data_IF_875793591321
#
_entry.id   IF_875793591321
#
_cell.length_a   1.000
_cell.length_b   1.000
_cell.length_c   1.000
_cell.angle_alpha   90.00
_cell.angle_beta   90.00
_cell.angle_gamma   90.00
#
_symmetry.space_group_name_H-M   'P 1'
#
loop_
_entity.id
_entity.type
_entity.pdbx_description
1 polymer ?
#
# COMPACT_ATOMS: atom_id res chain seq x y z
N UNK A 1 -18.41 -16.07 -25.87
CA UNK A 1 -18.56 -15.35 -24.65
C UNK A 1 -19.65 -15.39 -23.73
N UNK A 2 -20.63 -15.09 -24.84
CA UNK A 2 -22.08 -15.29 -24.14
C UNK A 2 -22.25 -16.02 -22.86
N UNK A 3 -21.85 -17.61 -23.30
CA UNK A 3 -21.94 -18.72 -22.32
C UNK A 3 -20.73 -18.41 -20.79
N UNK A 4 -19.97 -17.52 -21.08
CA UNK A 4 -19.01 -17.08 -20.59
C UNK A 4 -19.60 -16.26 -19.19
N UNK A 5 -20.57 -15.83 -19.78
CA UNK A 5 -21.12 -14.82 -19.12
C UNK A 5 -22.48 -15.41 -18.70
N UNK A 6 -22.55 -16.65 -18.62
CA UNK A 6 -23.43 -17.19 -18.08
C UNK A 6 -25.32 -17.28 -18.60
N UNK A 7 -24.78 -16.69 -20.14
CA UNK A 7 -26.16 -16.82 -21.19
C UNK A 7 -26.27 -18.16 -22.46
N UNK A 8 -26.85 -18.26 -22.84
CA UNK A 8 -27.22 -19.34 -23.57
C UNK A 8 -26.88 -20.85 -23.55
N UNK A 9 -26.76 -21.14 -22.34
CA UNK A 9 -26.86 -22.20 -21.78
C UNK A 9 -27.18 -23.30 -21.75
N UNK A 10 -28.47 -22.81 -22.17
CA UNK A 10 -29.23 -24.42 -22.35
C UNK A 10 -28.87 -25.68 -23.40
N UNK A 11 -27.95 -25.04 -24.55
CA UNK A 11 -27.80 -26.11 -25.25
C UNK A 11 -26.51 -27.15 -25.53
N UNK A 12 -25.58 -26.55 -24.01
CA UNK A 12 -24.83 -27.06 -23.59
C UNK A 12 -24.73 -28.29 -23.02
N UNK A 13 -24.02 -29.63 -23.20
CA UNK A 13 -24.01 -31.08 -22.29
C UNK A 13 -23.57 -30.54 -21.09
N UNK A 14 -23.96 -32.07 -19.98
CA UNK A 14 -23.05 -31.42 -18.40
C UNK A 14 -21.62 -31.52 -18.86
N UNK A 15 -21.20 -32.50 -19.58
CA UNK A 15 -19.32 -32.14 -20.00
C UNK A 15 -18.80 -30.67 -20.20
N UNK A 16 -19.47 -30.11 -21.42
CA UNK A 16 -19.51 -29.09 -21.78
C UNK A 16 -19.37 -27.80 -20.62
N UNK A 17 -20.64 -27.97 -19.87
CA UNK A 17 -20.83 -26.88 -18.92
C UNK A 17 -19.82 -26.80 -17.56
N UNK A 18 -19.16 -28.21 -16.80
CA UNK A 18 -18.05 -28.54 -16.21
C UNK A 18 -16.86 -27.80 -16.49
N UNK A 19 -16.38 -28.04 -17.84
CA UNK A 19 -15.58 -27.64 -18.57
C UNK A 19 -15.96 -25.99 -18.62
N UNK A 20 -16.85 -25.57 -18.61
CA UNK A 20 -17.21 -24.02 -18.62
C UNK A 20 -16.60 -23.61 -17.83
N UNK A 21 -17.19 -24.20 -16.26
CA UNK A 21 -17.11 -24.17 -15.00
C UNK A 21 -15.87 -23.98 -14.79
N UNK A 22 -14.98 -24.87 -14.90
CA UNK A 22 -13.67 -25.25 -14.60
C UNK A 22 -12.63 -23.74 -15.02
N UNK A 23 -13.55 -23.32 -16.47
CA UNK A 23 -12.90 -22.61 -17.03
C UNK A 23 -12.28 -20.67 -16.52
N UNK A 24 -14.04 -20.93 -16.03
CA UNK A 24 -14.12 -19.18 -15.48
C UNK A 24 -13.65 -19.63 -14.18
N UNK A 25 -13.59 -20.85 -13.36
CA UNK A 25 -12.64 -20.60 -11.96
C UNK A 25 -11.27 -20.89 -11.96
N UNK A 26 -10.85 -20.87 -12.83
CA UNK A 26 -9.67 -21.23 -13.17
C UNK A 26 -8.91 -19.43 -13.64
N UNK A 27 -9.60 -19.19 -14.61
CA UNK A 27 -9.30 -17.86 -15.00
C UNK A 27 -9.41 -17.15 -13.77
N UNK A 28 -10.30 -16.79 -13.26
CA UNK A 28 -10.80 -16.11 -12.15
C UNK A 28 -9.48 -16.33 -10.55
N UNK A 29 -9.54 -17.35 -10.42
CA UNK A 29 -8.22 -17.09 -9.51
C UNK A 29 -6.83 -16.98 -10.17
N UNK A 30 -6.82 -17.47 -11.49
CA UNK A 30 -5.65 -16.15 -12.01
C UNK A 30 -5.51 -14.86 -11.84
N UNK A 31 -6.79 -14.22 -12.43
CA UNK A 31 -7.22 -12.51 -12.31
C UNK A 31 -6.90 -12.18 -10.83
N UNK A 32 -7.60 -12.81 -10.00
CA UNK A 32 -7.19 -12.44 -8.88
C UNK A 32 -6.11 -12.41 -7.63
N UNK A 33 -4.86 -13.57 -8.23
CA UNK A 33 -3.84 -13.48 -7.92
C UNK A 33 -2.87 -12.46 -8.74
N UNK A 34 -2.93 -12.25 -10.10
CA UNK A 34 -1.93 -11.53 -10.42
C UNK A 34 -2.85 -9.83 -9.73
N UNK A 35 -3.96 -9.71 -9.62
CA UNK A 35 -4.37 -8.37 -9.22
C UNK A 35 -3.75 -8.34 -7.93
N UNK A 36 -3.69 -9.41 -7.02
CA UNK A 36 -2.95 -9.70 -5.52
C UNK A 36 -1.59 -8.79 -5.70
N UNK A 37 -1.01 -9.70 -6.55
CA UNK A 37 0.78 -10.16 -6.80
C UNK A 37 0.91 -8.40 -6.91
N UNK A 38 0.37 -7.76 -8.36
CA UNK A 38 0.54 -6.39 -8.85
C UNK A 38 -0.10 -5.02 -7.00
N UNK A 39 -0.83 -5.39 -6.69
CA UNK A 39 -1.11 -4.37 -6.11
C UNK A 39 0.08 -4.72 -4.36
N UNK A 40 0.31 -5.68 -4.00
CA UNK A 40 1.78 -5.78 -3.25
C UNK A 40 2.91 -5.24 -3.75
N UNK A 41 2.74 -5.51 -5.01
CA UNK A 41 4.20 -4.91 -5.89
C UNK A 41 4.65 -3.08 -5.55
N UNK A 42 3.16 -2.81 -6.03
CA UNK A 42 3.16 -1.84 -5.76
C UNK A 42 3.16 -1.24 -4.10
N UNK A 43 2.67 -1.54 -3.39
CA UNK A 43 2.85 -1.45 -2.05
C UNK A 43 4.30 -1.62 -1.42
N UNK A 44 5.17 -2.68 -1.80
CA UNK A 44 6.23 -2.55 -1.13
C UNK A 44 7.31 -1.43 -2.46
N UNK A 45 6.87 -1.08 -3.63
CA UNK A 45 7.77 -0.16 -4.00
C UNK A 45 7.47 1.46 -3.11
N UNK A 46 6.19 1.52 -3.01
CA UNK A 46 6.01 2.72 -2.50
C UNK A 46 6.42 2.86 -0.94
N UNK A 47 6.60 1.75 -0.38
CA UNK A 47 7.21 1.85 1.33
C UNK A 47 8.80 1.82 0.98
N UNK A 48 9.14 1.45 -0.06
CA UNK A 48 10.90 1.46 -0.23
C UNK A 48 10.98 2.88 -0.28
N UNK A 49 10.22 3.69 -1.96
CA UNK A 49 10.44 5.19 -1.76
C UNK A 49 10.19 5.97 -0.71
N UNK A 50 9.29 5.79 0.40
CA UNK A 50 8.66 6.39 1.51
C UNK A 50 10.02 6.32 2.48
N UNK A 51 10.45 5.08 2.58
CA UNK A 51 11.62 4.58 3.97
C UNK A 51 12.98 5.55 3.10
N UNK A 52 13.36 5.77 1.93
CA UNK A 52 14.40 6.41 1.20
C UNK A 52 14.32 7.81 1.42
N UNK A 53 13.14 8.93 0.61
CA UNK A 53 12.80 9.42 1.40
C UNK A 53 12.85 10.59 2.79
N UNK A 54 12.48 9.53 3.64
CA UNK A 54 12.59 9.92 4.92
C UNK A 54 13.84 9.97 5.69
N UNK A 55 14.55 8.72 5.09
CA UNK A 55 15.94 8.74 5.04
C UNK A 55 16.90 10.53 4.60
N UNK A 56 16.84 10.78 3.39
CA UNK A 56 17.29 11.98 2.79
C UNK A 56 16.59 13.03 3.39
N UNK A 57 15.49 13.04 3.93
CA UNK A 57 15.37 14.23 4.54
C UNK A 57 15.75 14.58 5.87
N UNK A 58 15.65 13.36 6.90
CA UNK A 58 16.64 13.24 7.58
C UNK A 58 18.08 13.42 7.82
N UNK A 59 18.57 13.13 7.03
CA UNK A 59 19.67 13.92 5.97
C UNK A 59 20.01 15.44 6.27
N UNK A 60 19.06 16.04 5.18
CA UNK A 60 19.03 17.07 5.20
C UNK A 60 18.84 18.00 6.21
N UNK A 61 17.77 17.32 7.08
CA UNK A 61 17.48 17.89 8.32
C UNK A 61 19.02 18.50 9.46
N UNK A 62 19.39 17.02 9.11
CA UNK A 62 20.96 17.40 10.12
C UNK A 62 21.93 18.27 9.51
N UNK A 63 22.14 18.48 8.03
CA UNK A 63 22.89 18.98 7.67
C UNK A 63 22.24 20.98 7.64
N UNK A 64 20.96 21.16 7.84
CA UNK A 64 20.33 22.44 8.05
C UNK A 64 21.07 22.86 9.25
N UNK A 65 20.59 22.01 10.49
CA UNK A 65 20.86 21.92 11.94
C UNK A 65 22.66 22.42 12.07
N UNK A 66 23.39 21.65 11.44
CA UNK A 66 24.72 21.97 11.34
C UNK A 66 25.02 23.14 10.72
N UNK A 67 24.85 23.68 9.29
CA UNK A 67 25.03 25.21 8.93
C UNK A 67 24.07 25.96 9.59
N UNK A 68 23.00 25.67 10.04
CA UNK A 68 22.28 26.89 10.87
C UNK A 68 22.54 27.34 12.21
N UNK A 69 24.20 26.83 12.75
CA UNK A 69 25.09 27.13 14.13
C UNK A 69 26.03 28.12 13.01
N UNK A 70 25.83 28.68 11.94
CA UNK A 70 26.79 29.63 11.25
C UNK A 70 26.18 30.69 11.11
N UNK A 71 25.22 30.48 10.35
CA UNK A 71 24.67 32.07 9.32
C UNK A 71 22.95 30.91 9.16
N UNK A 72 21.70 31.95 9.08
CA UNK A 72 20.65 32.20 8.71
C UNK A 72 20.70 32.66 7.65
N UNK A 73 20.17 31.84 6.57
CA UNK A 73 19.57 32.57 5.67
C UNK A 73 17.80 32.71 5.84
N UNK A 74 16.80 33.41 6.33
CA UNK A 74 15.93 33.00 6.54
C UNK A 74 15.14 32.92 5.03
N UNK A 75 14.72 31.34 5.17
CA UNK A 75 13.96 30.95 3.87
C UNK A 75 12.88 31.75 4.08
N UNK A 76 13.04 32.32 2.50
CA UNK A 76 11.73 33.46 2.19
C UNK A 76 10.47 32.57 1.63
N UNK A 77 9.85 31.89 2.28
CA UNK A 77 8.33 31.50 1.66
C UNK A 77 7.22 32.00 2.88
N UNK A 78 7.70 32.98 3.58
CA UNK A 78 7.00 33.44 4.58
C UNK A 78 6.12 34.89 4.19
N UNK A 79 6.52 35.10 2.88
CA UNK A 79 6.07 36.63 2.30
C UNK A 79 5.53 36.69 0.89
N UNK A 80 4.25 35.88 1.03
CA UNK A 80 3.42 36.18 -0.17
C UNK A 80 2.00 35.95 0.32
N UNK A 81 1.51 37.48 0.73
CA UNK A 81 0.33 37.62 1.42
C UNK A 81 0.41 38.58 2.49
N UNK A 82 -0.01 40.00 1.90
CA UNK A 82 -0.66 40.89 2.43
C UNK A 82 -0.49 41.62 3.45
N UNK A 83 0.16 43.28 3.18
CA UNK A 83 0.29 44.07 4.06
C UNK A 83 -0.72 44.24 5.06
N UNK A 84 -0.20 44.79 6.30
CA UNK A 84 -0.66 45.27 7.92
C UNK A 84 -0.48 45.36 9.20
N UNK A 85 0.10 46.39 9.52
CA UNK A 85 0.25 46.46 11.00
C UNK A 85 -0.82 45.57 11.80
N UNK A 86 -0.08 45.53 12.70
CA UNK A 86 0.16 45.31 14.32
C UNK A 86 0.86 44.11 15.02
N UNK A 87 1.78 44.39 16.15
CA UNK A 87 2.55 43.29 17.04
C UNK A 87 1.19 42.32 17.80
N UNK A 88 2.06 41.59 18.04
CA UNK A 88 1.68 40.57 19.00
C UNK A 88 2.10 38.99 18.91
N UNK A 89 2.43 37.82 19.35
CA UNK A 89 3.29 37.10 20.52
C UNK A 89 3.23 36.00 18.92
N UNK A 90 4.41 35.35 19.14
CA UNK A 90 4.55 34.02 18.34
C UNK A 90 4.19 33.04 18.95
N UNK A 91 3.41 32.31 18.68
CA UNK A 91 2.68 31.01 18.48
C UNK A 91 3.50 30.02 18.13
N UNK A 92 4.24 28.87 18.80
CA UNK A 92 4.93 27.64 18.49
C UNK A 92 3.82 26.80 18.06
N UNK A 93 3.75 27.17 16.94
CA UNK A 93 2.82 26.16 16.16
C UNK A 93 3.97 24.29 15.94
N UNK A 94 4.12 23.75 16.68
CA UNK A 94 4.78 22.59 17.14
C UNK A 94 3.90 21.40 17.06
N UNK A 95 2.13 22.02 16.51
CA UNK A 95 1.49 20.69 16.42
C UNK A 95 1.00 20.16 15.30
N UNK A 96 1.43 20.40 14.49
CA UNK A 96 0.92 19.84 12.83
C UNK A 96 1.36 18.84 11.93
N UNK A 97 2.58 18.71 12.32
CA UNK A 97 3.83 17.71 11.97
C UNK A 97 3.73 16.42 12.58
N UNK A 98 3.16 16.43 14.07
CA UNK A 98 3.04 14.77 14.94
C UNK A 98 1.32 14.17 14.87
N UNK A 99 0.98 14.96 13.80
CA UNK A 99 -0.38 13.96 13.40
C UNK A 99 -0.99 13.13 12.77
N UNK A 100 0.62 12.87 11.96
CA UNK A 100 0.84 11.92 10.83
C UNK A 100 1.26 10.57 11.09
N UNK A 101 2.08 10.36 12.36
CA UNK A 101 2.96 9.31 13.06
C UNK A 101 2.17 8.17 13.69
N UNK A 102 0.64 7.72 13.50
CA UNK A 102 0.47 6.41 13.77
C UNK A 102 -1.28 6.71 13.13
N UNK A 103 -1.18 6.86 11.62
CA UNK A 103 -2.81 6.08 11.29
C UNK A 103 -2.21 4.65 11.40
N UNK A 104 -2.98 3.71 12.14
CA UNK A 104 -2.85 2.31 11.85
C UNK A 104 -3.27 2.33 10.17
N UNK A 105 -2.20 1.71 9.50
CA UNK A 105 -2.62 0.99 8.16
C UNK A 105 -3.91 0.57 8.19
N UNK A 106 -4.72 0.74 7.37
CA UNK A 106 -5.86 0.55 6.98
C UNK A 106 -5.78 -0.77 6.39
N UNK A 107 -6.10 -1.63 7.39
CA UNK A 107 -5.76 -2.96 7.56
C UNK A 107 -6.64 -3.23 6.73
N UNK A 108 -7.04 -3.06 4.93
CA UNK A 108 -8.03 -3.84 4.57
C UNK A 108 -7.90 -5.19 4.25
N UNK A 109 -8.52 -5.75 5.12
CA UNK A 109 -8.99 -7.57 4.85
C UNK A 109 -7.95 -8.06 4.75
N UNK A 110 -6.50 -7.89 5.05
CA UNK A 110 -5.27 -8.85 4.95
C UNK A 110 -5.02 -9.13 6.18
N UNK A 111 -5.20 -10.28 7.32
CA UNK A 111 -4.64 -10.34 7.93
C UNK A 111 -3.72 -10.98 7.91
N UNK A 112 -2.14 -10.08 8.39
CA UNK A 112 -0.88 -10.45 8.21
C UNK A 112 -0.40 -11.83 8.87
N UNK A 113 -1.32 -12.60 9.68
CA UNK A 113 -1.15 -14.01 9.45
C UNK A 113 -1.07 -15.09 8.64
N UNK A 114 -1.90 -14.43 7.29
CA UNK A 114 -1.49 -14.83 5.87
C UNK A 114 0.00 -14.18 5.37
N UNK A 115 0.28 -13.44 5.34
CA UNK A 115 1.53 -12.89 4.78
C UNK A 115 2.46 -14.23 5.81
N UNK A 116 2.27 -14.07 7.24
CA UNK A 116 3.39 -15.42 7.46
C UNK A 116 3.35 -16.71 7.20
N UNK A 117 2.25 -17.08 6.77
CA UNK A 117 1.80 -18.37 6.14
C UNK A 117 2.63 -19.16 4.58
N UNK A 118 2.90 -17.65 3.52
CA UNK A 118 2.86 -17.91 2.68
C UNK A 118 4.64 -18.25 2.52
N UNK A 119 5.14 -16.78 3.60
CA UNK A 119 6.51 -17.01 3.98
C UNK A 119 6.99 -18.19 4.48
N UNK A 120 6.32 -18.89 5.22
CA UNK A 120 6.58 -20.35 5.53
C UNK A 120 6.51 -21.30 5.04
N UNK A 121 5.25 -21.20 4.05
CA UNK A 121 5.10 -22.44 3.31
C UNK A 121 6.58 -22.46 2.22
N UNK A 122 6.89 -21.95 2.03
CA UNK A 122 8.51 -21.56 0.71
C UNK A 122 9.19 -22.31 1.34
N UNK A 123 9.67 -22.74 2.81
CA UNK A 123 9.79 -23.35 3.53
C UNK A 123 9.94 -24.84 3.89
N UNK A 124 7.98 -25.08 3.83
CA UNK A 124 7.38 -26.08 4.01
C UNK A 124 6.98 -26.90 3.00
N UNK A 125 7.91 -26.98 1.73
CA UNK A 125 7.55 -27.66 0.72
C UNK A 125 7.67 -29.43 1.37
N UNK A 126 8.61 -30.06 2.37
CA UNK A 126 8.61 -31.10 2.27
C UNK A 126 7.58 -30.86 3.92
N UNK A 127 6.38 -31.81 3.61
CA UNK A 127 5.41 -32.23 4.61
C UNK A 127 3.83 -31.85 4.83
N UNK A 128 3.13 -32.38 4.36
CA UNK A 128 1.85 -32.80 4.73
C UNK A 128 0.79 -31.12 4.65
N UNK A 129 0.26 -31.24 3.89
CA UNK A 129 -0.84 -30.66 3.53
C UNK A 129 -2.43 -30.32 4.73
N UNK A 130 -2.73 -29.07 4.68
CA UNK A 130 -4.01 -28.93 5.39
C UNK A 130 -4.34 -27.45 4.82
N UNK A 131 -5.65 -27.55 3.73
CA UNK A 131 -6.45 -26.43 3.03
C UNK A 131 -7.44 -25.95 4.16
N UNK A 132 -7.53 -24.91 4.70
CA UNK A 132 -8.91 -23.95 5.77
C UNK A 132 -9.74 -23.66 4.44
N UNK A 133 -10.91 -24.46 4.24
CA UNK A 133 -11.70 -23.90 3.35
C UNK A 133 -12.52 -22.41 3.98
N UNK A 134 -12.53 -21.83 2.85
CA UNK A 134 -13.69 -20.56 2.88
C UNK A 134 -14.17 -20.54 1.63
N UNK A 135 -15.67 -20.49 1.59
CA UNK A 135 -16.75 -20.83 0.72
C UNK A 135 -16.65 -19.35 -0.44
#
# INVERSE_FOLDING_TARGET
QRNLLGEDLGPLGMKDLEQLENQIEISLKHIKSTKNQMMLDQLFDLKRKEQQLQEANKELKKKLQEAGSGSVPQLTWRNAGASGSTSHTAEPQQGLLQSLESAPSLQIGYHQAYIDQLNNEQTAQHARGHFPGWI
#
